data_IF_082527702802
#
_entry.id   IF_082527702802
#
_cell.length_a   1.000
_cell.length_b   1.000
_cell.length_c   1.000
_cell.angle_alpha   90.00
_cell.angle_beta   90.00
_cell.angle_gamma   90.00
#
_symmetry.space_group_name_H-M   'P 1'
#
loop_
_entity.id
_entity.type
_entity.pdbx_description
1 polymer ?
#
# COMPACT_ATOMS: atom_id res chain seq x y z
N UNK A 1 -2.00 13.50 2.15
CA UNK A 1 -2.58 12.19 1.29
C UNK A 1 -3.12 11.40 2.01
N UNK A 2 -4.43 10.56 1.83
CA UNK A 2 -4.93 10.12 2.51
C UNK A 2 -5.08 8.51 2.62
N UNK A 3 -4.99 8.04 3.09
CA UNK A 3 -4.56 6.69 3.13
C UNK A 3 -5.60 5.50 4.30
N UNK A 4 -6.14 4.45 3.78
CA UNK A 4 -7.38 3.31 4.87
C UNK A 4 -5.67 2.35 5.27
N UNK A 5 -5.73 2.45 6.71
CA UNK A 5 -5.23 1.85 7.41
C UNK A 5 -5.82 1.28 8.30
N UNK A 6 -4.65 0.14 8.68
CA UNK A 6 -5.13 -0.98 9.79
C UNK A 6 -4.52 -0.43 11.35
N UNK A 7 -5.35 -0.36 12.24
CA UNK A 7 -4.80 0.76 12.94
C UNK A 7 -5.07 -0.32 14.56
N UNK A 8 -5.34 -1.53 14.70
CA UNK A 8 -5.56 -2.64 15.46
C UNK A 8 -6.24 -4.03 14.30
N UNK A 9 -5.33 -5.19 15.10
CA UNK A 9 -5.88 -6.44 15.18
C UNK A 9 -7.55 -5.87 15.41
N UNK A 10 -8.50 -7.19 14.82
CA UNK A 10 -9.59 -7.36 15.09
C UNK A 10 -10.58 -7.48 14.07
N UNK A 11 -11.95 -7.32 14.62
CA UNK A 11 -13.11 -6.59 13.68
C UNK A 11 -12.76 -5.87 12.74
N UNK A 12 -13.20 -6.15 11.32
CA UNK A 12 -12.50 -5.56 10.32
C UNK A 12 -13.23 -3.85 10.65
N UNK A 13 -14.46 -4.27 10.85
CA UNK A 13 -15.15 -2.57 10.78
C UNK A 13 -14.17 -1.54 11.73
N UNK A 14 -13.90 -2.10 12.96
CA UNK A 14 -12.89 -1.11 14.01
C UNK A 14 -11.71 -1.63 13.41
N UNK A 15 -10.82 -1.83 13.24
CA UNK A 15 -9.51 -1.78 12.55
C UNK A 15 -9.31 -1.35 11.77
N UNK A 16 -9.85 -0.50 10.88
CA UNK A 16 -9.51 -0.06 9.69
C UNK A 16 -10.06 1.56 9.83
N UNK A 17 -9.07 2.59 9.17
CA UNK A 17 -9.38 4.36 9.49
C UNK A 17 -8.72 4.98 8.56
N UNK A 18 -9.81 5.71 7.82
CA UNK A 18 -8.82 6.69 6.97
C UNK A 18 -8.35 7.70 7.53
N UNK A 19 -6.56 7.50 7.87
CA UNK A 19 -6.03 8.51 8.09
C UNK A 19 -5.30 9.35 6.69
N UNK A 20 -4.97 10.78 7.27
CA UNK A 20 -3.79 11.60 6.69
C UNK A 20 -2.37 10.92 7.15
N UNK A 21 -1.39 10.74 5.81
CA UNK A 21 -0.28 10.28 5.80
C UNK A 21 1.22 10.99 4.42
N UNK A 22 2.50 10.86 5.14
CA UNK A 22 3.16 11.61 4.24
C UNK A 22 2.97 11.07 2.79
N UNK A 23 3.56 11.74 1.96
CA UNK A 23 3.50 11.48 0.69
C UNK A 23 4.59 10.45 0.60
N UNK A 24 4.97 9.24 -0.11
CA UNK A 24 6.43 8.55 0.00
C UNK A 24 7.08 9.18 -0.54
N UNK A 25 8.90 9.44 -0.39
CA UNK A 25 9.80 9.67 -1.04
C UNK A 25 10.12 9.05 -1.67
N UNK A 26 10.58 9.31 -3.16
CA UNK A 26 10.93 8.70 -4.50
C UNK A 26 12.35 8.47 -4.40
N UNK A 27 13.11 6.86 -4.30
CA UNK A 27 14.39 7.24 -3.79
C UNK A 27 14.88 6.81 -5.29
N UNK A 28 16.33 6.19 -5.56
CA UNK A 28 16.70 6.58 -7.23
C UNK A 28 15.96 5.36 -8.08
N UNK A 29 15.94 3.99 -7.30
CA UNK A 29 15.38 2.76 -8.25
C UNK A 29 13.64 2.61 -7.70
N UNK A 30 12.85 4.01 -7.61
CA UNK A 30 11.41 3.85 -7.46
C UNK A 30 10.73 4.79 -8.27
N UNK A 31 9.64 3.94 -8.43
CA UNK A 31 8.26 4.59 -9.05
C UNK A 31 7.62 5.34 -8.06
N UNK A 32 7.05 6.49 -8.47
CA UNK A 32 5.53 6.89 -7.34
C UNK A 32 4.42 7.13 -8.28
N UNK A 33 3.29 6.04 -7.37
CA UNK A 33 2.03 5.74 -8.39
C UNK A 33 0.95 6.23 -8.01
N UNK A 34 0.22 6.76 -8.78
CA UNK A 34 -0.87 7.81 -8.02
C UNK A 34 -2.07 6.33 -8.36
N UNK A 35 -2.35 5.85 -7.09
CA UNK A 35 -3.07 4.93 -7.31
C UNK A 35 -4.41 4.75 -7.78
N UNK A 36 -5.25 4.57 -8.47
CA UNK A 36 -6.33 4.26 -9.36
C UNK A 36 -7.62 3.39 -8.33
N UNK A 37 -6.89 2.17 -8.45
CA UNK A 37 -7.44 1.06 -7.68
C UNK A 37 -6.42 0.28 -6.64
N UNK A 38 -7.08 -0.03 -5.71
CA UNK A 38 -6.34 -1.30 -5.19
C UNK A 38 -7.32 -2.54 -4.50
N UNK A 39 -6.38 -3.58 -4.80
CA UNK A 39 -7.57 -5.26 -4.50
C UNK A 39 -7.51 -5.46 -2.71
N UNK A 40 -8.18 -5.87 -2.73
CA UNK A 40 -8.28 -6.26 -1.21
C UNK A 40 -8.34 -7.86 -1.54
N UNK A 41 -7.52 -8.86 -0.52
CA UNK A 41 -7.22 -10.13 -1.12
C UNK A 41 -7.53 -10.85 0.55
N UNK A 42 -8.03 -11.97 0.25
CA UNK A 42 -8.22 -13.08 1.65
C UNK A 42 -6.73 -13.05 2.58
N UNK A 43 -5.66 -12.67 2.20
CA UNK A 43 -4.47 -12.49 2.89
C UNK A 43 -4.58 -11.23 3.87
N UNK A 44 -5.39 -10.01 2.99
CA UNK A 44 -5.69 -8.69 4.27
C UNK A 44 -6.41 -9.26 5.03
N UNK A 45 -7.94 -9.79 4.86
CA UNK A 45 -8.64 -10.34 5.65
C UNK A 45 -7.63 -10.62 6.87
N UNK A 46 -6.88 -11.72 6.54
CA UNK A 46 -6.94 -13.08 7.67
C UNK A 46 -5.15 -11.89 8.73
N UNK A 47 -4.77 -10.57 8.15
CA UNK A 47 -3.65 -10.04 8.83
C UNK A 47 -4.57 -8.63 9.74
N UNK A 48 -5.60 -7.97 8.92
CA UNK A 48 -6.44 -7.41 9.79
C UNK A 48 -7.25 -8.45 11.34
N UNK A 49 -7.51 -9.74 10.95
CA UNK A 49 -8.12 -10.20 11.67
C UNK A 49 -7.00 -10.86 13.08
N UNK A 50 -6.14 -10.49 12.20
CA UNK A 50 -5.00 -10.92 13.57
C UNK A 50 -4.51 -12.51 13.47
N UNK A 51 -4.84 -13.33 12.54
CA UNK A 51 -4.69 -14.77 12.02
C UNK A 51 -3.64 -14.97 11.89
N UNK A 52 -2.71 -13.85 11.24
CA UNK A 52 -0.97 -14.48 10.82
C UNK A 52 0.20 -13.58 11.92
N UNK A 53 -0.70 -13.05 12.80
CA UNK A 53 0.21 -12.32 13.72
C UNK A 53 1.49 -12.50 14.11
N UNK A 54 1.60 -14.34 14.35
CA UNK A 54 3.01 -15.02 14.86
C UNK A 54 4.00 -15.25 13.75
N UNK A 55 3.52 -14.91 12.08
CA UNK A 55 4.09 -15.29 10.70
C UNK A 55 4.21 -14.07 10.13
N UNK A 56 3.17 -13.40 10.48
CA UNK A 56 3.60 -11.76 9.55
C UNK A 56 3.00 -10.55 9.87
N UNK A 57 3.82 -10.62 11.45
CA UNK A 57 3.18 -9.13 12.21
C UNK A 57 3.37 -8.27 11.38
N UNK A 58 2.50 -6.79 11.29
CA UNK A 58 2.84 -5.66 10.89
C UNK A 58 2.96 -4.77 11.69
N UNK A 59 3.80 -3.52 12.17
CA UNK A 59 3.22 -2.44 12.85
C UNK A 59 2.21 -1.90 12.27
N UNK A 60 1.59 -1.23 13.51
CA UNK A 60 0.52 -0.68 13.05
C UNK A 60 0.25 0.63 13.91
N UNK A 61 -0.12 1.66 12.78
CA UNK A 61 -0.71 1.61 12.01
C UNK A 61 0.20 1.35 10.68
N UNK A 62 -0.56 0.62 9.82
CA UNK A 62 -0.04 0.19 8.31
C UNK A 62 -1.27 0.65 7.71
N UNK A 63 -0.56 0.77 6.55
CA UNK A 63 -1.52 1.11 5.24
C UNK A 63 -1.93 -0.13 4.73
N UNK A 64 -3.38 -0.79 4.13
CA UNK A 64 -3.68 -2.19 3.93
C UNK A 64 -3.76 -1.95 2.28
N UNK A 65 -3.99 -3.13 1.77
CA UNK A 65 -3.55 -3.69 0.90
C UNK A 65 -2.15 -3.93 0.01
N UNK A 66 -1.94 -4.71 -1.02
CA UNK A 66 -0.81 -5.13 -1.60
C UNK A 66 -0.80 -4.82 -3.21
N UNK A 67 -1.58 -4.87 -3.45
CA UNK A 67 -2.08 -5.08 -5.04
C UNK A 67 -2.65 -3.57 -5.43
N UNK A 68 -2.04 -2.80 -5.92
CA UNK A 68 -2.57 -1.75 -6.71
C UNK A 68 -2.29 -1.35 -8.27
N UNK A 69 -3.42 -0.97 -8.90
CA UNK A 69 -2.97 -0.24 -10.11
C UNK A 69 -3.13 1.62 -9.91
N UNK A 70 -2.40 1.80 -11.18
CA UNK A 70 -2.37 3.29 -11.09
C UNK A 70 -1.74 4.15 -11.89
N UNK A 71 -1.40 4.96 -12.18
CA UNK A 71 -0.64 6.13 -12.98
C UNK A 71 1.11 6.54 -12.68
N UNK A 72 2.37 6.05 -13.35
CA UNK A 72 3.17 6.64 -12.52
C UNK A 72 3.35 8.49 -12.67
N UNK A 73 3.65 8.61 -11.47
CA UNK A 73 3.91 10.61 -11.46
C UNK A 73 4.86 11.17 -11.31
N UNK A 74 5.89 10.00 -11.03
CA UNK A 74 7.13 10.01 -10.65
C UNK A 74 8.06 9.22 -10.16
N UNK A 75 9.53 9.35 -11.05
CA UNK A 75 10.42 7.95 -11.03
C UNK A 75 11.67 8.56 -10.66
N UNK A 76 12.63 8.09 -9.73
CA UNK A 76 13.63 8.13 -9.52
C UNK A 76 14.88 8.13 -10.86
N UNK A 77 15.76 8.94 -10.52
CA UNK A 77 17.20 9.03 -11.25
C UNK A 77 17.69 7.74 -12.27
N UNK A 78 17.28 6.95 -11.05
CA UNK A 78 18.42 5.19 -11.65
C UNK A 78 17.17 4.54 -12.35
N UNK A 79 16.07 5.36 -12.32
CA UNK A 79 14.64 4.13 -13.40
C UNK A 79 14.97 4.59 -14.83
N UNK A 80 15.24 3.42 -15.31
CA UNK A 80 14.99 3.16 -17.29
C UNK A 80 13.59 3.24 -18.02
N UNK A 81 12.97 2.43 -17.23
CA UNK A 81 11.81 0.87 -17.74
C UNK A 81 10.20 1.74 -17.56
N UNK A 82 10.49 2.97 -16.77
CA UNK A 82 9.24 3.14 -16.77
C UNK A 82 8.84 5.04 -16.81
N UNK A 83 8.22 5.22 -17.70
CA UNK A 83 7.88 6.91 -17.63
C UNK A 83 6.65 7.31 -17.15
N UNK A 84 6.95 8.42 -16.99
CA UNK A 84 5.60 9.53 -15.88
C UNK A 84 4.52 9.25 -16.92
N UNK A 85 3.40 8.79 -16.54
CA UNK A 85 2.23 8.60 -17.26
C UNK A 85 1.87 7.22 -17.69
N UNK A 86 2.52 6.52 -17.37
CA UNK A 86 2.87 4.86 -17.45
C UNK A 86 1.53 4.84 -16.76
N UNK A 87 0.96 3.68 -17.76
CA UNK A 87 -0.49 2.75 -16.78
C UNK A 87 0.47 1.31 -15.98
N UNK A 88 0.38 1.31 -14.70
CA UNK A 88 1.13 0.11 -14.33
C UNK A 88 0.17 -0.25 -13.48
N UNK A 89 0.07 -2.05 -13.23
CA UNK A 89 -0.33 -2.45 -11.39
C UNK A 89 1.11 -3.28 -11.05
N UNK A 90 0.82 -3.76 -9.90
CA UNK A 90 1.95 -3.99 -9.23
C UNK A 90 1.34 -4.61 -7.81
N UNK A 91 2.05 -5.90 -7.63
CA UNK A 91 1.92 -5.83 -5.13
C UNK A 91 3.14 -4.94 -4.78
N UNK A 92 2.78 -3.85 -3.85
CA UNK A 92 3.42 -3.25 -3.08
C UNK A 92 4.24 -3.68 -2.16
N UNK A 93 5.13 -3.84 -1.23
CA UNK A 93 5.78 -3.99 0.02
C UNK A 93 5.02 -3.32 0.90
N UNK A 94 4.68 -3.69 2.13
CA UNK A 94 4.20 -3.48 3.36
C UNK A 94 5.31 -2.56 3.78
#
# INVERSE_FOLDING_TARGET
MKALQIVKYGEIKESLAFNEVNKPTVQANDVLIAVKAAAINPIDKSIILGNLQGMLPIPLPSTSAYDVSGIVVEIGNEVSNFEIGDLVYSRVPQ
#
